data_IF_675947092438
#
_entry.id   IF_675947092438
#
_cell.length_a   1.000
_cell.length_b   1.000
_cell.length_c   1.000
_cell.angle_alpha   90.00
_cell.angle_beta   90.00
_cell.angle_gamma   90.00
#
_symmetry.space_group_name_H-M   'P 1'
#
loop_
_entity.id
_entity.type
_entity.pdbx_description
1 polymer ?
#
# COMPACT_ATOMS: atom_id res chain seq x y z
N UNK A 1 24.97 -2.93 -0.16
CA UNK A 1 23.68 -3.60 -1.15
C UNK A 1 23.05 -2.98 -1.66
N UNK A 2 22.69 -2.34 -3.19
CA UNK A 2 22.34 -1.34 -3.77
C UNK A 2 20.84 -1.64 -4.45
N UNK A 3 20.12 -2.57 -3.52
CA UNK A 3 18.42 -3.30 -3.84
C UNK A 3 17.47 -2.06 -3.82
N UNK A 4 17.57 -0.93 -2.99
CA UNK A 4 16.30 0.38 -3.25
C UNK A 4 16.80 1.21 -4.41
N UNK A 5 18.22 1.20 -4.80
CA UNK A 5 18.76 1.83 -6.31
C UNK A 5 18.36 1.14 -7.28
N UNK A 6 18.54 -0.59 -7.26
CA UNK A 6 17.27 -1.33 -8.42
C UNK A 6 16.23 -1.20 -8.33
N UNK A 7 15.57 -1.39 -6.76
CA UNK A 7 14.08 -1.10 -7.27
C UNK A 7 13.76 0.19 -7.96
N UNK A 8 14.51 1.38 -7.99
CA UNK A 8 13.95 2.51 -8.40
C UNK A 8 14.08 2.21 -9.99
N UNK A 9 15.17 1.81 -10.00
CA UNK A 9 15.45 1.55 -11.45
C UNK A 9 14.26 0.85 -12.20
N UNK A 10 14.27 -0.12 -11.38
CA UNK A 10 12.75 -0.78 -12.01
C UNK A 10 11.69 -0.25 -12.20
N UNK A 11 11.35 0.30 -11.10
CA UNK A 11 10.19 1.14 -10.72
C UNK A 11 10.02 2.21 -11.88
N UNK A 12 11.13 3.28 -12.29
CA UNK A 12 11.21 4.10 -13.28
C UNK A 12 10.90 3.24 -14.79
N UNK A 13 11.36 2.32 -14.89
CA UNK A 13 11.51 1.55 -16.38
C UNK A 13 9.49 1.00 -16.59
N UNK A 14 9.69 0.69 -15.26
CA UNK A 14 7.64 0.04 -15.46
C UNK A 14 7.40 1.13 -15.40
N UNK A 15 7.17 2.30 -14.51
CA UNK A 15 6.45 3.44 -15.46
C UNK A 15 6.42 4.00 -16.96
N UNK A 16 7.70 4.03 -17.55
CA UNK A 16 8.07 4.25 -18.75
C UNK A 16 7.28 3.22 -19.74
N UNK A 17 7.90 2.29 -19.30
CA UNK A 17 7.13 1.03 -20.44
C UNK A 17 5.91 0.76 -20.33
N UNK A 18 5.16 1.73 -19.61
CA UNK A 18 3.51 1.06 -19.34
C UNK A 18 2.81 2.71 -19.00
N UNK A 19 3.58 3.54 -19.72
CA UNK A 19 3.23 5.35 -19.58
C UNK A 19 2.19 5.64 -18.39
N UNK A 20 2.72 5.13 -17.12
CA UNK A 20 1.79 5.82 -16.07
C UNK A 20 2.25 7.39 -16.10
N UNK A 21 0.96 7.98 -16.00
CA UNK A 21 1.54 9.44 -15.60
C UNK A 21 1.90 9.88 -14.30
N UNK A 22 3.14 9.90 -13.95
CA UNK A 22 3.82 10.46 -12.74
C UNK A 22 4.44 11.88 -13.13
N UNK A 23 3.28 12.71 -13.13
CA UNK A 23 3.77 14.40 -13.11
C UNK A 23 5.13 14.63 -12.29
N UNK A 24 4.79 14.13 -10.99
CA UNK A 24 5.91 14.27 -9.57
C UNK A 24 6.54 13.79 -9.70
N UNK A 25 8.00 14.48 -9.34
CA UNK A 25 9.33 13.46 -8.89
C UNK A 25 9.08 12.44 -7.62
N UNK A 26 9.63 11.01 -8.19
CA UNK A 26 9.76 10.16 -7.06
C UNK A 26 10.54 10.74 -6.14
N UNK A 27 9.85 10.60 -5.14
CA UNK A 27 10.80 10.80 -3.53
C UNK A 27 10.86 9.19 -3.27
N UNK A 28 12.33 9.61 -2.76
CA UNK A 28 13.36 8.77 -2.14
C UNK A 28 13.72 8.92 -0.74
N UNK A 29 13.26 8.30 0.36
CA UNK A 29 14.02 9.04 1.61
C UNK A 29 14.54 7.48 2.13
N UNK A 30 15.18 7.19 3.89
CA UNK A 30 15.52 6.39 4.19
C UNK A 30 15.62 7.03 5.55
N UNK A 31 14.70 5.72 6.24
CA UNK A 31 14.62 5.80 7.78
C UNK A 31 15.70 4.56 8.11
N UNK A 32 15.93 4.47 9.83
CA UNK A 32 16.41 3.35 10.74
C UNK A 32 15.21 2.20 10.67
N UNK A 33 15.34 1.42 11.01
CA UNK A 33 14.41 0.47 11.90
C UNK A 33 13.44 0.77 12.91
N UNK A 34 12.34 0.51 12.73
CA UNK A 34 11.21 0.37 13.78
C UNK A 34 11.61 -0.58 14.63
N UNK A 35 11.07 -1.02 15.83
CA UNK A 35 10.58 -1.68 17.04
C UNK A 35 9.60 -2.26 16.97
N UNK A 36 8.37 -1.04 16.44
CA UNK A 36 6.75 -1.94 16.05
C UNK A 36 6.64 -2.90 15.50
N UNK A 37 5.59 -4.16 15.91
CA UNK A 37 5.92 -5.22 15.08
C UNK A 37 4.66 -4.91 13.39
N UNK A 38 4.06 -3.87 14.07
CA UNK A 38 3.07 -3.55 13.36
C UNK A 38 3.56 -1.81 11.84
N UNK A 39 4.91 -1.80 12.13
CA UNK A 39 5.67 -0.98 11.31
C UNK A 39 6.10 -1.52 10.06
N UNK A 40 5.96 -1.28 9.06
CA UNK A 40 6.61 -1.57 7.57
C UNK A 40 8.09 -1.30 8.05
N UNK A 41 8.79 -0.81 8.59
CA UNK A 41 10.16 -0.68 9.02
C UNK A 41 10.42 -1.21 9.66
N UNK A 42 9.33 -2.64 10.42
CA UNK A 42 10.26 -3.41 11.40
C UNK A 42 11.01 -4.51 11.32
N UNK A 43 11.95 -4.17 12.24
CA UNK A 43 13.44 -5.32 12.27
C UNK A 43 13.87 -5.64 13.52
N UNK A 44 14.52 -6.35 13.90
CA UNK A 44 15.10 -7.15 14.42
C UNK A 44 16.58 -6.69 14.59
N UNK A 45 16.74 -6.15 13.73
CA UNK A 45 18.31 -6.06 13.12
C UNK A 45 18.82 -4.88 13.46
N UNK A 46 19.40 -3.92 14.41
CA UNK A 46 19.46 -2.84 15.05
C UNK A 46 19.89 -1.60 13.75
N UNK A 47 20.67 -2.18 13.08
CA UNK A 47 21.35 -1.09 11.66
C UNK A 47 20.65 -1.56 10.49
N UNK A 48 19.41 -2.41 10.84
CA UNK A 48 18.84 -1.98 9.03
C UNK A 48 17.95 -0.94 9.04
N UNK A 49 18.06 -0.59 7.79
CA UNK A 49 17.78 0.86 7.03
C UNK A 49 16.78 0.08 6.43
N UNK A 50 15.50 0.90 5.60
CA UNK A 50 14.35 1.04 5.12
C UNK A 50 14.38 2.31 4.26
N UNK A 51 14.24 1.65 2.96
CA UNK A 51 13.93 2.70 1.63
C UNK A 51 12.37 3.07 1.37
N UNK A 52 11.83 4.21 1.35
CA UNK A 52 10.77 4.84 1.31
C UNK A 52 10.31 5.39 -0.10
N UNK A 53 10.06 4.70 -1.29
CA UNK A 53 10.01 4.98 -2.54
C UNK A 53 8.53 5.54 -2.65
N UNK A 54 8.16 7.09 -3.12
CA UNK A 54 6.73 7.22 -3.24
C UNK A 54 6.70 8.11 -4.68
N UNK A 55 5.25 7.40 -5.49
CA UNK A 55 4.94 7.93 -6.27
C UNK A 55 3.70 8.74 -6.22
N UNK A 56 3.67 10.11 -6.43
CA UNK A 56 2.57 10.87 -6.17
C UNK A 56 1.81 11.41 -7.69
N UNK A 57 0.74 11.72 -8.11
CA UNK A 57 -0.01 11.91 -9.03
C UNK A 57 -0.80 13.19 -8.44
N UNK A 58 -0.89 13.84 -9.46
CA UNK A 58 -1.59 15.71 -8.79
C UNK A 58 -3.20 15.46 -8.89
N UNK A 59 -3.99 15.71 -7.73
CA UNK A 59 -4.93 15.81 -7.61
C UNK A 59 -5.86 16.92 -8.00
N UNK A 60 -6.03 16.87 -8.76
CA UNK A 60 -6.60 18.20 -9.43
C UNK A 60 -7.89 18.54 -8.61
N UNK A 61 -8.77 19.94 -8.84
CA UNK A 61 -9.78 20.33 -8.00
C UNK A 61 -10.82 20.19 -8.68
N UNK A 62 -10.97 19.57 -10.10
CA UNK A 62 -12.15 18.94 -11.14
C UNK A 62 -12.51 17.45 -10.61
N UNK A 63 -13.50 17.60 -10.05
CA UNK A 63 -13.74 15.97 -9.49
C UNK A 63 -13.97 15.23 -10.77
N UNK A 64 -14.41 15.23 -11.87
CA UNK A 64 -14.10 14.02 -13.29
C UNK A 64 -12.77 14.20 -13.47
N UNK A 65 -11.37 15.31 -13.47
CA UNK A 65 -10.47 14.85 -13.49
C UNK A 65 -9.80 13.96 -12.28
N UNK A 66 -10.19 14.48 -11.10
CA UNK A 66 -10.25 13.18 -9.85
C UNK A 66 -9.75 12.34 -9.90
N UNK A 67 -11.58 11.94 -10.13
CA UNK A 67 -11.70 10.38 -10.76
C UNK A 67 -10.80 9.61 -11.11
N UNK A 68 -10.35 10.18 -12.84
CA UNK A 68 -9.57 9.63 -13.43
C UNK A 68 -8.19 9.62 -13.31
N UNK A 69 -8.00 10.39 -12.37
CA UNK A 69 -6.63 10.45 -11.64
C UNK A 69 -6.68 9.49 -10.28
N UNK A 70 -7.39 8.68 -9.67
CA UNK A 70 -7.87 8.11 -8.69
C UNK A 70 -7.99 6.75 -9.28
N UNK A 71 -8.36 6.71 -10.62
CA UNK A 71 -8.55 5.47 -11.37
C UNK A 71 -7.36 5.10 -11.81
N UNK A 72 -6.14 5.61 -12.43
CA UNK A 72 -5.34 5.46 -12.76
C UNK A 72 -4.06 5.19 -11.54
N UNK A 73 -4.25 5.81 -10.42
CA UNK A 73 -3.50 5.34 -9.25
C UNK A 73 -4.08 3.93 -8.68
N UNK A 74 -5.33 3.84 -8.57
CA UNK A 74 -5.51 2.09 -8.62
C UNK A 74 -4.94 1.17 -9.57
N UNK A 75 -4.86 1.33 -10.96
CA UNK A 75 -4.27 0.33 -12.06
C UNK A 75 -2.58 0.74 -11.63
N UNK A 76 -2.13 1.75 -11.49
CA UNK A 76 -1.07 1.84 -11.34
C UNK A 76 -0.48 0.81 -9.85
N UNK A 77 -1.02 1.12 -9.22
CA UNK A 77 -0.99 0.19 -7.59
C UNK A 77 -0.92 -1.48 -7.96
N UNK A 78 -1.70 -1.96 -8.80
CA UNK A 78 -2.05 -3.29 -9.36
C UNK A 78 -0.62 -3.65 -10.31
N UNK A 79 -0.05 -2.62 -10.95
CA UNK A 79 1.07 -3.02 -11.88
C UNK A 79 2.28 -3.47 -10.76
N UNK A 80 1.89 -2.32 -9.98
CA UNK A 80 3.19 -2.48 -9.16
C UNK A 80 3.38 -3.92 -8.67
N UNK A 81 2.10 -4.38 -8.20
CA UNK A 81 2.23 -5.66 -7.14
C UNK A 81 3.71 -6.69 -7.54
N UNK A 82 3.65 -7.06 -8.96
CA UNK A 82 4.48 -7.99 -9.03
C UNK A 82 6.06 -7.70 -8.47
N UNK A 83 6.87 -6.29 -8.94
CA UNK A 83 7.48 -5.40 -8.67
C UNK A 83 7.57 -5.66 -6.76
N UNK A 84 6.63 -4.87 -6.47
CA UNK A 84 6.60 -5.24 -5.08
C UNK A 84 6.88 -6.80 -3.83
N UNK A 85 6.00 -8.00 -4.78
CA UNK A 85 6.66 -9.20 -4.75
C UNK A 85 8.15 -9.54 -4.77
N UNK A 86 8.62 -9.02 -5.67
CA UNK A 86 10.18 -9.21 -6.57
C UNK A 86 10.91 -8.86 -4.89
N UNK A 87 10.61 -7.32 -4.50
CA UNK A 87 11.63 -7.23 -3.62
C UNK A 87 10.84 -7.54 -1.95
N UNK A 88 10.07 -8.32 -1.71
CA UNK A 88 9.07 -8.27 -0.56
C UNK A 88 9.14 -6.88 0.01
N UNK A 89 8.72 -5.78 -0.68
CA UNK A 89 8.33 -4.27 -0.42
C UNK A 89 7.20 -4.43 -0.19
N UNK A 90 7.06 -3.58 0.93
CA UNK A 90 5.65 -3.30 1.57
C UNK A 90 5.09 -2.21 1.43
N UNK A 91 3.46 -1.88 0.85
CA UNK A 91 2.75 -0.90 1.00
C UNK A 91 3.01 0.46 2.31
N UNK A 92 3.28 1.48 2.11
CA UNK A 92 3.31 2.64 3.27
C UNK A 92 1.94 2.37 3.79
N UNK A 93 1.40 2.46 5.17
CA UNK A 93 -0.18 2.52 5.40
C UNK A 93 -0.38 3.43 5.20
N UNK A 94 -0.05 5.11 5.39
CA UNK A 94 -1.28 6.01 4.59
C UNK A 94 -1.18 6.31 3.48
N UNK A 95 -0.47 4.92 2.26
CA UNK A 95 -0.69 5.09 0.94
C UNK A 95 -1.56 3.71 0.53
N UNK A 96 -2.02 2.75 1.41
CA UNK A 96 -2.93 1.52 1.30
C UNK A 96 -4.42 2.12 1.01
N UNK A 97 -4.58 1.79 -0.02
CA UNK A 97 -6.01 1.53 -0.41
C UNK A 97 -7.19 0.18 -0.49
N UNK A 98 -8.37 0.82 -0.29
CA UNK A 98 -9.57 -0.29 -0.19
C UNK A 98 -10.03 -0.45 -1.55
N UNK A 99 -9.81 -1.85 -1.86
CA UNK A 99 -10.64 -2.17 -3.54
C UNK A 99 -11.62 -1.22 -3.85
N UNK A 100 -11.93 -0.74 -4.91
CA UNK A 100 -12.94 -0.27 -5.71
C UNK A 100 -14.14 -0.87 -5.70
N UNK A 101 -15.28 -0.13 -5.93
CA UNK A 101 -16.63 -0.63 -5.96
C UNK A 101 -17.08 -0.05 -6.62
N UNK A 102 -16.80 1.02 -7.28
CA UNK A 102 -17.80 2.00 -8.42
C UNK A 102 -18.19 1.72 -9.58
N UNK A 103 -17.42 0.85 -10.71
CA UNK A 103 -17.65 0.21 -11.60
C UNK A 103 -18.31 -1.41 -11.23
N UNK A 104 -18.91 -2.04 -11.82
CA UNK A 104 -19.39 -3.28 -12.06
C UNK A 104 -18.50 -4.46 -12.39
N UNK A 105 -17.34 -4.07 -13.46
CA UNK A 105 -16.10 -4.23 -12.58
C UNK A 105 -15.08 -4.80 -11.87
N UNK A 106 -15.75 -3.82 -10.87
CA UNK A 106 -14.58 -3.59 -9.19
C UNK A 106 -15.31 -4.46 -8.89
N UNK A 107 -16.94 -4.14 -8.74
CA UNK A 107 -17.06 -4.86 -7.70
C UNK A 107 -17.70 -6.35 -7.93
N UNK A 108 -17.12 -7.06 -9.27
CA UNK A 108 -16.87 -8.31 -9.32
C UNK A 108 -15.89 -8.82 -8.63
N UNK A 109 -14.57 -7.69 -9.05
CA UNK A 109 -13.45 -8.02 -8.01
C UNK A 109 -12.76 -7.93 -7.09
N UNK A 110 -14.00 -7.18 -6.51
CA UNK A 110 -14.19 -6.65 -5.03
C UNK A 110 -13.17 -7.83 -3.92
N UNK A 111 -14.38 -9.00 -4.00
CA UNK A 111 -13.87 -9.91 -2.83
C UNK A 111 -12.81 -10.64 -2.91
N UNK A 112 -12.53 -10.89 -4.07
CA UNK A 112 -10.81 -11.32 -4.59
C UNK A 112 -9.80 -10.44 -4.13
N UNK A 113 -10.09 -9.44 -4.89
CA UNK A 113 -8.85 -8.28 -4.07
C UNK A 113 -9.20 -8.23 -2.46
N UNK A 114 -9.88 -7.57 -1.64
CA UNK A 114 -9.62 -7.38 -0.49
C UNK A 114 -9.01 -8.62 -0.01
N UNK A 115 -9.36 -10.19 -0.48
CA UNK A 115 -9.14 -11.33 -0.17
C UNK A 115 -7.27 -11.40 0.30
N UNK A 116 -6.95 -11.27 -1.20
CA UNK A 116 -5.52 -10.63 -1.38
C UNK A 116 -4.91 -10.07 -0.67
N UNK A 117 -5.61 -8.65 -0.37
CA UNK A 117 -4.60 -7.49 0.35
C UNK A 117 -4.34 -8.19 1.87
N UNK A 118 -5.86 -8.39 2.03
CA UNK A 118 -5.71 -9.25 3.82
C UNK A 118 -4.94 -10.38 3.92
N UNK A 119 -4.26 -11.26 2.96
CA UNK A 119 -3.53 -12.60 2.89
C UNK A 119 -2.06 -11.91 2.67
N UNK A 120 -2.10 -10.97 1.95
CA UNK A 120 -0.69 -9.86 1.77
C UNK A 120 -0.18 -9.34 3.31
N UNK A 121 -1.46 -8.93 3.91
CA UNK A 121 -1.57 -7.80 5.35
C UNK A 121 -0.78 -8.77 6.31
N UNK A 122 -1.69 -10.16 6.30
CA UNK A 122 -1.38 -10.66 7.32
C UNK A 122 -0.48 -11.77 6.96
N UNK A 123 0.35 -12.00 5.98
CA UNK A 123 1.75 -12.84 5.99
C UNK A 123 2.86 -11.88 6.42
N UNK A 124 2.55 -10.74 6.79
CA UNK A 124 3.90 -9.29 7.19
C UNK A 124 3.29 -8.82 8.30
N UNK A 125 2.33 -9.07 9.09
CA UNK A 125 1.94 -8.01 10.14
C UNK A 125 1.49 -9.18 11.38
N UNK A 126 1.17 -9.35 12.56
CA UNK A 126 0.25 -10.03 13.49
C UNK A 126 -0.85 -9.12 13.41
N UNK A 127 -1.48 -9.70 12.20
CA UNK A 127 -3.16 -9.31 12.53
C UNK A 127 -3.91 -9.83 13.32
N UNK A 128 -4.05 -11.44 13.66
CA UNK A 128 -4.78 -11.84 14.68
C UNK A 128 -4.49 -10.76 16.31
N UNK A 129 -3.05 -10.74 16.64
CA UNK A 129 -2.85 -10.30 17.63
C UNK A 129 -3.24 -8.81 18.26
N UNK A 130 -3.21 -7.92 16.69
CA UNK A 130 -3.40 -6.61 16.17
C UNK A 130 -4.95 -6.37 17.00
N UNK A 131 -5.91 -7.24 16.29
CA UNK A 131 -7.24 -7.32 16.12
C UNK A 131 -7.73 -8.20 17.55
N UNK A 132 -7.16 -8.36 18.48
CA UNK A 132 -7.49 -9.33 19.46
C UNK A 132 -7.28 -7.86 21.10
N UNK A 133 -6.15 -6.88 20.36
CA UNK A 133 -5.98 -5.49 20.92
C UNK A 133 -7.22 -4.63 20.66
N UNK A 134 -7.61 -4.60 19.71
CA UNK A 134 -8.77 -3.86 18.53
C UNK A 134 -10.03 -3.98 19.63
N UNK A 135 -10.63 -4.93 19.64
CA UNK A 135 -11.43 -5.78 20.17
C UNK A 135 -11.70 -5.54 21.57
N UNK A 136 -10.56 -5.80 22.59
CA UNK A 136 -10.27 -5.02 23.70
C UNK A 136 -10.53 -3.90 24.34
N UNK A 137 -9.69 -3.19 23.68
CA UNK A 137 -9.18 -1.73 23.54
C UNK A 137 -10.74 -0.64 23.25
N UNK A 138 -11.42 -1.22 21.74
CA UNK A 138 -12.58 -0.55 21.36
C UNK A 138 -13.56 -1.45 20.89
N UNK A 139 -14.16 -2.42 22.10
CA UNK A 139 -15.27 -3.15 21.60
C UNK A 139 -16.47 -2.62 21.00
N UNK A 140 -16.78 -1.25 20.71
CA UNK A 140 -17.64 -0.90 20.03
C UNK A 140 -16.79 -1.01 18.56
N UNK A 141 -15.91 -0.44 18.25
CA UNK A 141 -15.45 0.07 17.17
C UNK A 141 -15.70 1.69 16.75
N UNK A 142 -15.96 2.36 17.56
CA UNK A 142 -16.20 3.93 17.71
C UNK A 142 -14.49 4.84 16.92
N UNK A 143 -13.32 3.75 17.08
CA UNK A 143 -12.34 4.41 16.31
C UNK A 143 -12.22 3.84 14.87
N UNK A 144 -12.71 3.12 14.25
CA UNK A 144 -12.78 2.23 13.33
C UNK A 144 -13.12 3.02 12.09
N UNK A 145 -12.68 2.33 10.48
CA UNK A 145 -13.22 2.98 9.46
C UNK A 145 -13.75 1.59 8.50
N UNK A 146 -14.03 2.11 7.28
CA UNK A 146 -14.14 0.75 6.22
C UNK A 146 -12.79 0.87 6.08
N UNK A 147 -12.03 1.18 5.50
CA UNK A 147 -10.81 0.80 5.26
C UNK A 147 -10.04 -0.38 6.04
N UNK A 148 -10.01 0.59 7.22
CA UNK A 148 -9.36 -0.74 8.58
C UNK A 148 -10.10 -2.09 8.65
N UNK A 149 -11.62 -1.69 8.81
CA UNK A 149 -12.42 -3.23 8.68
C UNK A 149 -11.78 -4.16 8.00
N UNK A 150 -11.92 -3.08 6.13
CA UNK A 150 -11.61 -3.91 4.80
C UNK A 150 -10.10 -4.64 5.29
N UNK A 151 -9.10 -4.14 5.59
CA UNK A 151 -7.52 -5.22 5.79
C UNK A 151 -7.46 -5.67 7.02
N UNK A 152 -8.65 -5.66 8.21
CA UNK A 152 -7.89 -5.98 9.43
C UNK A 152 -9.44 -7.15 9.80
N UNK A 153 -10.49 -6.90 8.75
CA UNK A 153 -11.61 -7.51 9.61
C UNK A 153 -12.76 -7.24 10.12
N UNK A 154 -13.93 -7.71 10.03
CA UNK A 154 -14.75 -7.59 11.26
C UNK A 154 -14.74 -8.37 12.06
#
# INVERSE_FOLDING_TARGET
>A
SGKDLQFVQKLVKLIEDNRVPAPCPIEQRWTARSTSPMSPAFSTKPDEVFSWVGVIMYLPPDEAQRQAVTEQFRAYGRLMQPLLDEFGAQVHWAKLEAPAQDTDEDKARYASEVTALQKRVAAKYPVKEFNEFRDALDPRRILSNDLIETIFGK
#
